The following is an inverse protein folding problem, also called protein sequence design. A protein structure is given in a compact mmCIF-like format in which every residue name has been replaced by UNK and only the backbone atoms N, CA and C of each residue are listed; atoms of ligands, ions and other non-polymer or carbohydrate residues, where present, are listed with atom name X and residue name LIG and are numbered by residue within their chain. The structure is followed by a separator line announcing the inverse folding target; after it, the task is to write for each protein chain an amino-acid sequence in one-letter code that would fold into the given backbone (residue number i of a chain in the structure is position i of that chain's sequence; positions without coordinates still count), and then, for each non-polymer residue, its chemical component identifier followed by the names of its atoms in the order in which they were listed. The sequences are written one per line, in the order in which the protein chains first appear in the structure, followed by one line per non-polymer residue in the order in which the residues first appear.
data_IF_275619262649
#
_entry.id   IF_275619262649
#
_cell.length_a   1.000
_cell.length_b   1.000
_cell.length_c   1.000
_cell.angle_alpha   90.00
_cell.angle_beta   90.00
_cell.angle_gamma   90.00
#
_symmetry.space_group_name_H-M   'P 1'
#
loop_
_entity.id
_entity.type
_entity.pdbx_description
1 polymer ?
#
# COMPACT_ATOMS: atom_id res chain seq x y z
N UNK A 1 -2.06 20.06 -18.96
CA UNK A 1 -1.72 18.43 -18.87
C UNK A 1 -1.61 18.51 -16.96
N UNK A 2 -1.98 17.92 -16.63
CA UNK A 2 -1.41 17.52 -15.29
C UNK A 2 -0.66 16.04 -15.61
N UNK A 3 0.51 16.07 -15.05
CA UNK A 3 1.67 15.06 -15.47
C UNK A 3 0.99 13.76 -13.99
N UNK A 4 0.73 12.50 -14.80
CA UNK A 4 0.89 11.73 -13.84
C UNK A 4 2.66 11.38 -13.81
N UNK A 5 2.65 11.17 -12.24
CA UNK A 5 4.29 11.00 -12.49
C UNK A 5 4.45 9.51 -11.89
N UNK A 6 5.24 8.45 -13.23
CA UNK A 6 5.22 7.33 -12.61
C UNK A 6 6.80 6.78 -12.53
N UNK A 7 7.10 5.62 -11.81
CA UNK A 7 8.17 4.58 -11.64
C UNK A 7 9.29 4.65 -12.74
N UNK A 8 8.85 4.78 -13.69
CA UNK A 8 10.21 5.03 -14.87
C UNK A 8 10.95 5.29 -14.25
N UNK A 9 11.01 6.41 -13.76
CA UNK A 9 11.97 7.61 -12.93
C UNK A 9 11.86 7.17 -11.28
N UNK A 10 12.94 6.49 -10.95
CA UNK A 10 13.58 6.78 -9.86
C UNK A 10 14.22 7.74 -9.66
N UNK A 11 13.84 8.72 -9.83
CA UNK A 11 14.45 10.15 -9.65
C UNK A 11 14.04 10.31 -8.53
N UNK A 12 15.20 11.69 -8.56
CA UNK A 12 15.21 12.35 -6.77
C UNK A 12 13.77 13.21 -6.74
N UNK A 13 13.47 13.45 -7.80
CA UNK A 13 11.91 14.15 -7.93
C UNK A 13 11.24 13.22 -7.43
N UNK A 14 10.59 11.92 -8.31
CA UNK A 14 9.85 11.41 -7.70
C UNK A 14 9.86 11.02 -5.98
N UNK A 15 11.10 10.67 -5.58
CA UNK A 15 11.06 10.25 -4.24
C UNK A 15 10.74 11.46 -3.82
N UNK A 16 11.40 12.53 -3.44
CA UNK A 16 11.11 13.94 -2.76
C UNK A 16 9.86 13.82 -2.89
N UNK A 17 9.01 13.93 -3.86
CA UNK A 17 7.56 14.01 -3.96
C UNK A 17 6.48 12.76 -3.45
N UNK A 18 6.92 11.81 -3.33
CA UNK A 18 6.42 10.95 -2.33
C UNK A 18 6.44 10.68 -1.40
N UNK A 19 8.00 11.38 -0.59
CA UNK A 19 8.01 11.72 0.51
C UNK A 19 7.36 12.87 1.29
N UNK A 20 7.41 13.89 0.47
CA UNK A 20 6.28 14.99 1.43
C UNK A 20 5.07 15.01 1.14
N UNK A 21 4.35 14.26 0.32
CA UNK A 21 3.10 13.49 0.44
C UNK A 21 2.41 12.60 1.45
N UNK A 22 3.56 11.69 1.61
CA UNK A 22 3.40 10.73 2.89
C UNK A 22 4.00 11.38 3.90
N UNK A 23 4.74 12.41 4.12
CA UNK A 23 5.08 12.65 5.10
C UNK A 23 4.04 13.59 6.08
N UNK A 24 3.45 14.73 4.83
CA UNK A 24 2.30 15.89 5.27
C UNK A 24 1.23 15.17 5.55
N UNK A 25 0.76 14.44 5.00
CA UNK A 25 -0.61 13.83 4.96
C UNK A 25 -0.52 12.88 6.71
N UNK A 26 0.16 12.17 6.74
CA UNK A 26 0.30 11.43 8.10
C UNK A 26 0.66 12.45 9.14
N UNK A 27 1.19 13.38 9.59
CA UNK A 27 2.00 14.10 9.69
C UNK A 27 0.70 15.29 10.33
N UNK A 28 -0.60 15.42 9.53
CA UNK A 28 -1.68 16.22 9.62
C UNK A 28 -3.16 15.15 10.12
N UNK A 29 -2.53 13.86 9.84
CA UNK A 29 -3.73 13.06 10.49
C UNK A 29 -4.14 12.76 11.67
N UNK A 30 -3.27 12.94 12.46
CA UNK A 30 -3.58 13.41 13.69
C UNK A 30 -3.90 12.06 15.04
N UNK A 31 -4.42 11.55 15.43
CA UNK A 31 -4.74 10.58 16.62
C UNK A 31 -3.61 9.85 16.97
N UNK A 32 -3.34 9.00 16.55
CA UNK A 32 -2.12 7.55 16.86
C UNK A 32 -0.39 8.62 16.07
N UNK A 33 -0.98 8.81 15.44
CA UNK A 33 0.31 9.11 14.03
C UNK A 33 0.46 10.45 14.82
N UNK A 34 2.38 10.63 15.05
CA UNK A 34 3.08 11.86 14.74
C UNK A 34 3.94 11.95 14.41
N UNK A 35 4.71 12.93 14.43
CA UNK A 35 5.81 13.02 13.08
C UNK A 35 6.83 11.90 13.01
N UNK A 36 6.91 11.61 14.04
CA UNK A 36 7.71 9.91 13.82
C UNK A 36 7.05 8.95 12.74
N UNK A 37 5.95 8.58 13.17
CA UNK A 37 4.63 8.15 12.32
C UNK A 37 5.26 8.57 10.52
N UNK A 38 4.84 9.97 10.86
CA UNK A 38 4.85 10.57 9.48
C UNK A 38 6.22 10.37 8.47
N UNK A 39 6.93 10.30 9.24
CA UNK A 39 8.52 10.16 8.79
C UNK A 39 9.30 9.02 8.70
N UNK A 40 8.47 7.58 9.38
CA UNK A 40 8.81 6.57 9.07
C UNK A 40 7.54 6.02 7.94
N UNK A 41 6.71 6.32 7.53
CA UNK A 41 6.10 6.21 6.53
C UNK A 41 6.65 6.77 5.02
N UNK A 42 6.46 8.00 5.28
CA UNK A 42 7.85 8.60 3.98
C UNK A 42 8.83 8.25 3.73
N UNK A 43 10.10 7.73 4.61
CA UNK A 43 10.99 7.07 4.41
C UNK A 43 10.69 5.75 3.70
N UNK A 44 10.00 4.66 4.01
CA UNK A 44 9.21 3.43 3.63
C UNK A 44 8.95 3.71 2.30
N UNK A 45 8.62 4.69 2.05
CA UNK A 45 7.85 4.89 0.58
C UNK A 45 9.39 5.73 -0.47
N UNK A 46 10.10 5.98 0.18
CA UNK A 46 10.98 6.54 -0.35
C UNK A 46 12.30 5.08 -0.92
N UNK A 47 12.39 3.88 0.23
CA UNK A 47 12.66 2.60 0.18
C UNK A 47 12.29 1.99 -0.63
N UNK A 48 11.09 1.90 -0.43
CA UNK A 48 10.39 1.33 -1.65
C UNK A 48 10.79 1.28 -3.28
N UNK A 49 10.37 2.73 -3.47
CA UNK A 49 10.81 3.26 -4.80
C UNK A 49 12.46 2.43 -5.06
N UNK A 50 13.52 2.93 -4.18
CA UNK A 50 14.84 2.54 -4.45
C UNK A 50 15.32 0.60 -4.52
N UNK A 51 13.81 -0.36 -3.67
CA UNK A 51 13.64 -1.38 -4.30
C UNK A 51 13.34 -1.70 -5.34
N UNK A 52 12.53 -0.76 -5.91
CA UNK A 52 11.81 -0.86 -7.46
C UNK A 52 10.37 -2.00 -7.05
N UNK A 53 9.86 -1.48 -5.97
CA UNK A 53 8.07 -1.52 -5.80
C UNK A 53 7.66 -0.81 -6.90
N UNK A 54 6.62 -0.65 -7.49
CA UNK A 54 5.87 0.23 -8.24
C UNK A 54 5.46 1.15 -7.45
N UNK A 55 5.16 2.35 -7.72
CA UNK A 55 5.13 3.71 -7.37
C UNK A 55 4.53 4.69 -8.34
N UNK A 56 3.39 5.45 -7.89
CA UNK A 56 2.37 6.28 -8.90
C UNK A 56 2.28 7.81 -7.77
N UNK A 57 2.26 9.04 -8.70
CA UNK A 57 1.67 10.16 -8.15
C UNK A 57 0.70 10.95 -9.17
N UNK A 58 -0.22 11.14 -8.07
CA UNK A 58 -1.51 11.13 -9.21
C UNK A 58 -1.77 12.45 -8.78
N UNK A 59 -1.60 13.57 -9.48
CA UNK A 59 -1.49 14.89 -9.99
C UNK A 59 -0.70 15.53 -9.16
N UNK A 60 -0.08 15.19 -9.05
CA UNK A 60 0.92 15.54 -7.37
C UNK A 60 0.41 15.85 -6.03
N UNK A 61 -0.26 15.29 -5.75
CA UNK A 61 -1.39 15.52 -4.36
C UNK A 61 -1.22 13.97 -3.87
N UNK A 62 -1.69 12.99 -4.41
CA UNK A 62 -1.99 11.45 -4.45
C UNK A 62 -0.61 10.43 -4.81
N UNK A 63 -0.22 9.72 -3.67
CA UNK A 63 0.72 8.95 -3.51
C UNK A 63 0.40 7.61 -3.40
N UNK A 64 0.57 6.34 -3.54
CA UNK A 64 1.31 5.33 -3.22
C UNK A 64 2.34 4.14 -4.30
N UNK A 65 2.52 3.37 -2.85
CA UNK A 65 3.42 1.85 -3.50
C UNK A 65 2.79 0.84 -3.63
N UNK A 66 3.14 0.03 -4.84
CA UNK A 66 3.02 -1.57 -4.37
C UNK A 66 4.19 -2.74 -4.17
N UNK A 67 3.50 -3.46 -3.66
CA UNK A 67 5.21 -3.73 -3.76
C UNK A 67 4.59 -5.47 -4.03
N UNK A 68 5.36 -6.37 -4.73
CA UNK A 68 5.24 -7.92 -4.82
C UNK A 68 4.70 -8.60 -3.36
N UNK A 69 3.86 -9.53 -3.42
CA UNK A 69 3.69 -10.61 -2.30
C UNK A 69 3.59 -12.19 -3.28
N UNK A 70 4.37 -12.71 -2.38
CA UNK A 70 3.97 -14.23 -3.12
C UNK A 70 2.86 -14.59 -1.70
N UNK A 71 1.97 -15.52 -2.61
CA UNK A 71 1.15 -16.53 -2.20
C UNK A 71 1.62 -18.06 -1.86
N UNK A 72 2.03 -18.43 -1.01
CA UNK A 72 3.34 -19.49 -0.73
C UNK A 72 2.99 -21.09 -1.63
N UNK A 73 1.70 -20.99 -1.38
CA UNK A 73 1.50 -22.11 -2.31
C UNK A 73 0.89 -22.07 -3.91
N UNK A 74 1.21 -20.69 -4.02
CA UNK A 74 0.48 -20.46 -5.80
C UNK A 74 1.24 -19.13 -6.07
N UNK A 75 2.94 -19.37 -5.89
CA UNK A 75 3.65 -18.36 -6.66
C UNK A 75 3.44 -17.78 -7.89
N UNK A 76 2.57 -18.88 -8.53
CA UNK A 76 2.34 -18.13 -10.13
C UNK A 76 1.40 -16.68 -10.38
N UNK A 77 0.46 -16.77 -8.92
CA UNK A 77 -0.44 -15.48 -8.98
C UNK A 77 0.59 -14.25 -8.97
N UNK A 78 0.30 -13.06 -9.61
CA UNK A 78 0.72 -12.19 -9.53
C UNK A 78 0.08 -11.33 -8.85
N UNK A 79 0.62 -11.43 -7.50
CA UNK A 79 0.07 -10.60 -6.31
C UNK A 79 0.89 -9.38 -5.60
N UNK A 80 0.24 -8.41 -5.31
CA UNK A 80 0.84 -7.12 -4.65
C UNK A 80 0.29 -6.36 -3.15
N UNK A 81 0.85 -6.09 -2.34
CA UNK A 81 0.29 -5.39 -1.07
C UNK A 81 0.21 -3.66 -1.70
N UNK A 82 -0.67 -3.30 -0.95
CA UNK A 82 -0.57 -1.44 -1.27
C UNK A 82 -0.48 -0.90 -0.15
N UNK A 83 0.50 -0.20 -0.02
CA UNK A 83 1.29 0.69 1.27
C UNK A 83 2.56 1.33 0.69
N UNK A 84 3.02 2.10 1.57
CA UNK A 84 1.75 3.16 1.90
C UNK A 84 0.96 3.59 0.86
N UNK A 85 -0.16 4.19 1.00
CA UNK A 85 -1.26 5.48 0.69
C UNK A 85 -1.75 6.45 0.93
N UNK A 86 -1.09 7.79 0.07
CA UNK A 86 -1.86 9.26 0.51
C UNK A 86 -2.40 9.94 0.10
N UNK A 87 -3.22 11.01 0.31
CA UNK A 87 -3.95 12.10 -0.28
C UNK A 87 -3.42 13.28 0.51
N UNK A 88 -2.84 14.26 -0.02
CA UNK A 88 -2.73 15.38 0.92
C UNK A 88 -3.97 16.43 1.49
N UNK A 89 -3.88 16.66 2.58
CA UNK A 89 -4.81 16.99 3.32
C UNK A 89 -6.14 17.57 2.68
N UNK A 90 -5.51 18.89 2.27
CA UNK A 90 -6.52 19.57 1.47
C UNK A 90 -7.76 18.70 0.29
N UNK A 91 -6.85 17.84 -0.26
CA UNK A 91 -7.09 16.87 -1.41
C UNK A 91 -7.81 15.66 -1.22
N UNK A 92 -8.27 15.42 0.34
CA UNK A 92 -9.27 14.33 0.50
C UNK A 92 -10.19 14.46 0.25
N UNK A 93 -11.01 13.52 0.60
CA UNK A 93 -12.64 12.59 0.11
C UNK A 93 -12.81 13.56 -1.02
N UNK A 94 -12.25 13.55 -2.07
CA UNK A 94 -12.24 13.74 -3.55
C UNK A 94 -12.26 12.71 -4.66
N UNK A 95 -12.24 11.53 -4.08
CA UNK A 95 -11.99 10.30 -5.14
C UNK A 95 -10.94 10.11 -5.03
N UNK A 96 -9.90 11.23 -4.83
CA UNK A 96 -8.23 10.82 -5.46
C UNK A 96 -7.23 9.97 -5.52
N UNK A 97 -7.74 8.81 -4.06
CA UNK A 97 -6.80 7.85 -3.67
C UNK A 97 -8.01 6.76 -4.67
N UNK A 98 -8.87 6.84 -5.28
CA UNK A 98 -9.72 5.85 -5.86
C UNK A 98 -8.85 5.62 -7.37
N UNK A 99 -9.21 7.14 -7.55
CA UNK A 99 -8.77 7.24 -9.21
C UNK A 99 -7.30 6.83 -9.24
N UNK A 100 -5.96 6.99 -8.41
CA UNK A 100 -4.67 6.38 -8.75
C UNK A 100 -5.12 4.95 -8.08
N UNK A 101 -5.81 4.67 -7.17
CA UNK A 101 -5.57 3.05 -7.22
C UNK A 101 -6.40 2.41 -8.74
N UNK A 102 -7.05 2.84 -9.42
CA UNK A 102 -7.87 2.18 -10.77
C UNK A 102 -6.61 2.89 -11.45
N UNK A 103 -6.30 3.57 -12.03
CA UNK A 103 -4.78 3.59 -12.75
C UNK A 103 -4.14 2.27 -12.24
N UNK A 104 -3.36 2.51 -10.98
CA UNK A 104 -1.91 1.33 -10.78
C UNK A 104 -2.26 0.12 -11.16
N UNK A 105 -3.87 -0.39 -10.93
CA UNK A 105 -3.89 -1.63 -10.67
C UNK A 105 -4.52 -2.37 -12.34
N UNK A 106 -4.91 -0.90 -12.99
CA UNK A 106 -4.97 -1.11 -14.66
C UNK A 106 -3.67 -1.84 -15.41
N UNK A 107 -2.12 -0.72 -15.00
CA UNK A 107 -0.89 -0.51 -15.28
C UNK A 107 -0.27 -2.17 -14.71
N UNK A 108 -0.88 -2.48 -13.69
CA UNK A 108 -0.27 -3.85 -12.66
C UNK A 108 -0.51 -4.70 -13.66
N UNK A 109 -1.89 -5.21 -13.68
CA UNK A 109 -3.14 -6.16 -14.14
C UNK A 109 -2.51 -7.21 -13.32
N UNK A 110 -3.00 -7.00 -11.88
CA UNK A 110 -2.45 -8.45 -11.04
C UNK A 110 -3.66 -9.11 -10.82
N UNK A 111 -3.52 -10.46 -10.07
CA UNK A 111 -4.69 -11.65 -9.73
C UNK A 111 -5.09 -10.66 -8.81
N UNK A 112 -4.47 -10.53 -7.77
CA UNK A 112 -4.97 -9.90 -6.47
C UNK A 112 -4.20 -8.76 -5.72
N UNK A 113 -4.81 -7.73 -5.01
CA UNK A 113 -4.18 -6.69 -4.43
C UNK A 113 -4.77 -7.32 -2.88
N UNK A 114 -3.49 -6.76 -1.68
CA UNK A 114 -3.87 -6.90 -0.15
C UNK A 114 -3.57 -5.22 0.06
N UNK A 115 -4.17 -5.38 1.09
CA UNK A 115 -3.96 -3.82 2.36
C UNK A 115 -4.47 -4.10 3.81
N UNK A 116 -3.39 -4.16 4.52
CA UNK A 116 -3.51 -3.80 5.61
C UNK A 116 -4.13 -2.50 5.78
N UNK A 117 -5.67 -2.52 6.95
CA UNK A 117 -5.62 -0.96 7.49
C UNK A 117 -7.31 -0.99 8.01
N UNK A 118 -8.21 0.00 8.68
CA UNK A 118 -9.09 0.26 9.06
C UNK A 118 -9.99 0.05 7.53
N UNK A 119 -10.87 -0.92 8.54
CA UNK A 119 -12.32 -1.34 7.49
C UNK A 119 -13.56 -0.04 6.98
N UNK A 120 -13.50 1.24 7.63
CA UNK A 120 -14.33 2.52 7.02
C UNK A 120 -13.22 2.83 5.63
N UNK A 121 -12.20 2.81 5.73
CA UNK A 121 -11.31 2.98 4.74
C UNK A 121 -11.71 1.72 3.00
N UNK A 122 -11.07 0.89 3.48
CA UNK A 122 -10.69 -0.08 2.62
C UNK A 122 -11.85 -1.15 2.46
N UNK A 123 -12.84 -1.85 3.36
CA UNK A 123 -13.44 -2.97 3.31
C UNK A 123 -14.73 -2.35 2.51
N UNK A 124 -15.01 -1.57 1.70
CA UNK A 124 -16.00 -1.24 0.33
C UNK A 124 -15.06 -1.58 -1.15
N UNK A 125 -13.78 -1.25 -1.32
CA UNK A 125 -12.73 -1.91 -2.17
C UNK A 125 -12.20 -3.20 -2.54
N UNK A 126 -11.93 -3.40 -0.84
CA UNK A 126 -10.67 -4.99 -0.82
C UNK A 126 -12.23 -5.21 -0.38
N UNK A 127 -12.93 -6.04 -0.68
CA UNK A 127 -14.16 -6.82 0.29
C UNK A 127 -13.73 -8.48 -0.56
N UNK A 128 -12.84 -9.33 -0.59
CA UNK A 128 -12.75 -10.83 -1.28
C UNK A 128 -12.94 -10.97 0.05
N UNK A 129 -13.57 -12.08 0.59
CA UNK A 129 -13.17 -13.06 1.56
C UNK A 129 -12.54 -13.96 1.28
N UNK A 130 -10.78 -14.24 2.54
CA UNK A 130 -9.73 -14.61 1.84
C UNK A 130 -9.26 -15.89 3.25
N UNK A 131 -8.49 -16.36 2.94
CA UNK A 131 -7.61 -17.30 4.39
C UNK A 131 -6.25 -17.27 4.04
N UNK A 132 -5.96 -16.34 3.47
CA UNK A 132 -4.59 -15.44 3.03
C UNK A 132 -3.74 -14.88 4.46
N UNK A 133 -3.00 -15.45 4.78
CA UNK A 133 -1.87 -14.84 6.15
C UNK A 133 -1.49 -13.31 5.55
N UNK A 134 -0.66 -13.13 6.78
CA UNK A 134 0.10 -11.92 6.61
C UNK A 134 2.13 -12.45 6.19
N UNK A 135 2.45 -11.60 5.61
CA UNK A 135 3.53 -11.78 4.45
C UNK A 135 4.52 -11.58 5.79
N UNK A 136 4.37 -10.66 7.21
CA UNK A 136 4.98 -10.83 8.24
C UNK A 136 4.26 -10.92 9.47
N UNK A 137 5.20 -11.36 10.46
CA UNK A 137 4.39 -12.07 11.53
C UNK A 137 4.28 -10.60 12.10
N UNK A 138 2.92 -10.22 12.58
CA UNK A 138 2.35 -9.39 12.99
C UNK A 138 0.81 -9.44 13.73
N UNK A 139 0.60 -8.67 14.66
CA UNK A 139 -0.43 -8.23 15.89
C UNK A 139 -1.62 -8.20 14.76
N UNK A 140 -1.59 -7.04 13.81
CA UNK A 140 -2.86 -6.98 13.13
C UNK A 140 -4.19 -7.94 13.32
N UNK A 141 -5.22 -7.35 13.38
CA UNK A 141 -6.70 -8.47 13.48
C UNK A 141 -6.47 -9.18 12.04
N UNK A 142 -6.83 -9.78 11.55
CA UNK A 142 -7.19 -10.70 10.08
C UNK A 142 -8.15 -9.66 9.95
N UNK A 143 -9.04 -9.43 10.31
CA UNK A 143 -10.31 -8.94 9.35
C UNK A 143 -9.76 -7.24 8.64
N UNK A 144 -8.99 -6.62 9.46
CA UNK A 144 -8.14 -5.60 8.70
C UNK A 144 -7.31 -5.68 7.52
N UNK A 145 -7.08 -7.64 7.55
CA UNK A 145 -6.27 -7.87 6.18
C UNK A 145 -7.27 -7.76 4.76
N UNK A 146 -7.45 -6.95 4.42
CA UNK A 146 -8.59 -6.94 3.19
C UNK A 146 -7.75 -7.41 1.92
N UNK A 147 -8.43 -8.21 0.63
CA UNK A 147 -8.39 -8.62 -0.43
C UNK A 147 -9.03 -8.15 -1.54
N UNK A 148 -8.47 -7.40 -2.80
CA UNK A 148 -9.22 -7.63 -4.13
C UNK A 148 -8.95 -8.51 -4.75
N UNK A 149 -10.24 -9.35 -5.68
CA UNK A 149 -9.55 -10.31 -6.53
C UNK A 149 -9.78 -9.80 -7.75
N UNK A 150 -9.07 -9.66 -9.11
CA UNK A 150 -9.66 -8.91 -10.48
C UNK A 150 -9.89 -10.01 -11.36
N UNK A 151 -9.65 -11.23 -10.73
CA UNK A 151 -10.51 -12.41 -10.92
C UNK A 151 -11.06 -13.34 -10.44
N UNK A 152 -12.66 -12.83 -10.41
CA UNK A 152 -13.08 -13.97 -9.66
C UNK A 152 -13.37 -15.52 -8.83
N UNK A 153 -12.98 -15.34 -8.03
CA UNK A 153 -12.82 -16.51 -7.06
C UNK A 153 -11.33 -17.31 -7.20
N UNK A 154 -10.59 -16.05 -7.21
CA UNK A 154 -9.18 -17.09 -7.69
C UNK A 154 -8.21 -17.10 -6.18
N UNK A 155 -8.79 -16.71 -5.01
CA UNK A 155 -8.43 -17.09 -3.65
C UNK A 155 -9.37 -18.15 -3.20
N UNK A 156 -10.83 -18.64 -3.43
CA UNK A 156 -11.14 -19.63 -3.74
C UNK A 156 -10.79 -21.63 -3.11
N UNK A 157 -10.46 -21.23 -2.04
CA UNK A 157 -10.18 -23.00 -1.20
C UNK A 157 -8.89 -22.99 -1.03
N UNK A 158 -8.21 -21.59 -1.23
CA UNK A 158 -6.56 -21.30 -0.99
C UNK A 158 -6.61 -20.70 0.33
N UNK A 159 -5.58 -21.64 1.03
CA UNK A 159 -5.58 -21.53 2.94
C UNK A 159 -3.50 -21.81 2.76
N UNK A 160 -3.29 -20.18 2.97
CA UNK A 160 -1.80 -20.14 2.94
C UNK A 160 -0.99 -19.03 3.90
N UNK A 161 -0.12 -19.00 3.71
CA UNK A 161 0.61 -18.18 4.37
C UNK A 161 1.46 -17.14 3.04
N UNK A 162 2.20 -15.63 3.41
CA UNK A 162 2.36 -14.80 2.00
C UNK A 162 3.90 -14.86 2.50
N UNK A 163 4.67 -14.14 1.31
CA UNK A 163 5.90 -14.17 1.31
C UNK A 163 6.44 -12.63 1.30
N UNK A 164 7.22 -12.07 1.34
CA UNK A 164 7.68 -10.55 1.02
C UNK A 164 8.96 -10.36 1.15
N UNK A 165 9.38 -9.37 0.08
CA UNK A 165 10.99 -9.29 0.38
C UNK A 165 10.66 -7.75 0.25
N UNK A 166 12.63 -7.18 0.52
CA UNK A 166 12.51 -5.28 0.89
C UNK A 166 12.01 -4.88 1.90
N UNK A 167 11.94 -3.45 1.82
CA UNK A 167 11.71 -2.75 2.96
C UNK A 167 10.75 -3.24 3.97
N UNK A 168 9.76 -3.48 2.91
CA UNK A 168 8.12 -3.79 3.59
C UNK A 168 8.29 -5.30 4.06
N UNK A 169 9.04 -5.71 4.41
CA UNK A 169 9.50 -6.76 5.05
C UNK A 169 9.39 -6.69 6.68
N UNK A 170 9.88 -5.75 7.26
CA UNK A 170 10.59 -5.31 7.82
C UNK A 170 8.69 -5.50 9.37
N UNK A 171 8.85 -6.34 10.31
CA UNK A 171 8.06 -6.39 11.19
C UNK A 171 7.56 -5.29 11.42
N UNK A 172 8.71 -3.98 12.10
CA UNK A 172 8.15 -2.69 12.96
C UNK A 172 6.86 -2.16 11.63
N UNK A 173 7.21 -2.12 10.52
CA UNK A 173 6.15 -1.36 9.22
C UNK A 173 4.24 -2.21 9.80
N UNK A 174 4.58 -3.45 10.29
CA UNK A 174 3.41 -4.34 10.61
C UNK A 174 2.97 -4.50 11.53
N UNK A 175 3.53 -3.56 12.65
CA UNK A 175 3.02 -3.45 14.32
C UNK A 175 2.04 -2.31 14.04
N UNK A 176 1.01 -2.14 15.64
CA UNK A 176 0.24 -1.17 15.47
C UNK A 176 0.79 0.32 15.66
N UNK A 177 0.48 1.44 15.54
CA UNK A 177 1.42 2.55 15.53
C UNK A 177 1.54 2.70 16.49
N UNK A 178 1.26 2.46 18.39
CA UNK A 178 1.84 3.32 19.25
C UNK A 178 2.84 2.23 19.56
N UNK A 179 3.04 0.61 18.82
CA UNK A 179 4.08 -0.25 18.88
C UNK A 179 5.28 -0.46 17.94
N UNK A 180 5.35 1.32 16.77
CA UNK A 180 6.48 1.48 15.73
C UNK A 180 7.72 2.25 16.70
N UNK A 181 7.46 2.89 18.19
CA UNK A 181 8.50 3.77 18.52
C UNK A 181 8.76 3.15 20.18
#
# INVERSE_FOLDING_TARGET
METNFRTDAKTKEHKELAFNIEYTSFKEAGGIYDERHAKLYADLAVDMIDDGSYSIIYKGVAHACYTPITIDSNPELNCYVLAPLAVLPDFQRQGLATELMDIAEKELQPDVVFIGGEIHHYGRRYNTPHKIGLPVKSEMPLENWFAKEFKEGILNGIVSNTTITGPYSNPKQWAHPSEQF
#
